data_IF_597337456443
#
_entry.id   IF_597337456443
#
_cell.length_a   1.000
_cell.length_b   1.000
_cell.length_c   1.000
_cell.angle_alpha   90.00
_cell.angle_beta   90.00
_cell.angle_gamma   90.00
#
_symmetry.space_group_name_H-M   'P 1'
#
loop_
_entity.id
_entity.type
_entity.pdbx_description
1 polymer ?
2 non-polymer ?
3 non-polymer ?
4 non-polymer ?
5 water ?
#
# COMPACT_ATOMS: atom_id res chain seq x y z
N UNK A 10 18.22 19.43 9.62
CA UNK A 10 17.03 19.08 8.78
C UNK A 10 16.33 20.35 8.33
N UNK A 11 15.86 20.31 7.10
CA UNK A 11 15.15 21.39 6.51
C UNK A 11 13.65 21.09 6.21
N UNK A 12 13.01 22.19 5.87
CA UNK A 12 11.70 22.20 5.28
C UNK A 12 11.78 21.45 3.94
N UNK A 13 12.90 21.61 3.25
CA UNK A 13 13.14 20.99 1.95
C UNK A 13 13.15 19.45 2.05
N UNK A 14 13.81 18.97 3.10
CA UNK A 14 13.89 17.55 3.41
C UNK A 14 12.47 17.00 3.59
N UNK A 15 11.70 17.67 4.44
CA UNK A 15 10.38 17.20 4.74
C UNK A 15 9.45 17.23 3.52
N UNK A 16 9.54 18.29 2.73
CA UNK A 16 8.76 18.41 1.50
C UNK A 16 9.10 17.26 0.53
N UNK A 17 10.38 16.89 0.46
CA UNK A 17 10.84 15.81 -0.47
C UNK A 17 10.23 14.48 -0.06
N UNK A 18 10.22 14.19 1.24
CA UNK A 18 9.70 12.89 1.73
C UNK A 18 8.19 12.79 1.50
N UNK A 19 7.50 13.89 1.78
CA UNK A 19 6.06 13.95 1.63
C UNK A 19 5.67 13.77 0.19
N UNK A 20 6.50 14.29 -0.71
CA UNK A 20 6.20 14.28 -2.14
C UNK A 20 6.19 12.87 -2.71
N UNK A 21 7.03 12.01 -2.17
CA UNK A 21 7.01 10.58 -2.50
C UNK A 21 5.58 9.97 -2.52
N UNK A 22 4.70 10.39 -1.59
CA UNK A 22 3.40 9.72 -1.44
C UNK A 22 2.51 10.18 -2.59
N UNK A 23 2.68 11.43 -2.97
CA UNK A 23 1.94 11.99 -4.09
C UNK A 23 2.45 11.41 -5.44
N UNK A 24 3.77 11.32 -5.60
CA UNK A 24 4.42 10.72 -6.79
C UNK A 24 3.85 9.33 -7.07
N UNK A 25 3.68 8.57 -5.99
CA UNK A 25 3.19 7.20 -6.08
C UNK A 25 1.70 7.09 -6.37
N UNK A 26 0.92 7.91 -5.65
CA UNK A 26 -0.53 7.93 -5.83
C UNK A 26 -0.82 8.30 -7.27
N UNK A 27 -0.16 9.35 -7.75
CA UNK A 27 -0.42 9.83 -9.12
C UNK A 27 0.04 8.85 -10.20
N UNK A 28 1.18 8.20 -9.98
CA UNK A 28 1.69 7.18 -10.94
C UNK A 28 0.80 5.95 -10.99
N UNK A 29 0.30 5.54 -9.84
CA UNK A 29 -0.61 4.41 -9.79
C UNK A 29 -1.78 4.80 -10.66
N UNK A 30 -2.31 5.99 -10.40
CA UNK A 30 -3.50 6.43 -11.07
C UNK A 30 -3.34 6.60 -12.57
N UNK A 31 -2.12 6.73 -13.06
CA UNK A 31 -1.96 6.81 -14.51
C UNK A 31 -1.34 5.54 -15.02
N UNK A 32 -1.22 4.54 -14.15
CA UNK A 32 -0.76 3.23 -14.54
C UNK A 32 0.71 3.16 -14.87
N UNK A 33 1.52 3.95 -14.18
CA UNK A 33 2.95 3.95 -14.45
C UNK A 33 3.80 3.28 -13.41
N UNK A 34 4.33 2.11 -13.77
CA UNK A 34 5.17 1.35 -12.85
C UNK A 34 6.47 2.06 -12.54
N UNK A 35 7.08 2.65 -13.57
CA UNK A 35 8.31 3.40 -13.34
C UNK A 35 8.08 4.63 -12.47
N UNK A 36 6.96 5.29 -12.66
CA UNK A 36 6.62 6.45 -11.83
C UNK A 36 6.47 6.05 -10.38
N UNK A 37 5.90 4.88 -10.17
CA UNK A 37 5.54 4.43 -8.83
C UNK A 37 6.79 4.04 -8.04
N UNK A 38 7.76 3.47 -8.76
CA UNK A 38 9.04 2.98 -8.22
C UNK A 38 10.11 4.06 -8.05
N UNK A 39 9.87 5.23 -8.64
CA UNK A 39 10.90 6.27 -8.77
C UNK A 39 11.48 6.66 -7.43
N UNK A 40 10.65 6.81 -6.38
CA UNK A 40 11.25 7.28 -5.10
C UNK A 40 12.15 6.29 -4.44
N UNK A 41 12.13 5.05 -4.93
CA UNK A 41 12.87 3.96 -4.26
C UNK A 41 14.32 3.84 -4.67
N UNK A 42 15.13 3.40 -3.71
CA UNK A 42 16.54 3.16 -3.95
C UNK A 42 16.71 1.86 -4.73
N UNK A 43 17.93 1.64 -5.19
CA UNK A 43 18.21 0.40 -5.93
C UNK A 43 18.27 -0.82 -5.05
N UNK A 44 18.29 -0.63 -3.73
CA UNK A 44 18.36 -1.75 -2.79
C UNK A 44 17.09 -1.94 -1.94
N UNK A 45 16.10 -1.06 -2.14
CA UNK A 45 14.93 -1.02 -1.28
C UNK A 45 14.15 -2.32 -1.19
N UNK A 46 13.65 -2.56 0.01
CA UNK A 46 12.69 -3.64 0.29
C UNK A 46 11.28 -3.13 0.24
N UNK A 47 10.49 -3.70 -0.65
CA UNK A 47 9.05 -3.44 -0.71
C UNK A 47 8.32 -4.75 -0.39
N UNK A 48 7.47 -4.70 0.64
CA UNK A 48 6.68 -5.88 1.09
C UNK A 48 5.20 -5.58 0.91
N UNK A 49 4.58 -6.36 0.04
CA UNK A 49 3.15 -6.22 -0.29
C UNK A 49 2.32 -6.88 0.80
N UNK A 50 1.00 -6.72 0.66
CA UNK A 50 0.03 -7.02 1.75
C UNK A 50 -0.06 -8.53 2.02
N UNK A 51 0.29 -9.31 1.02
CA UNK A 51 0.20 -10.77 1.14
C UNK A 51 1.62 -11.39 1.34
N UNK A 52 2.61 -10.54 1.51
CA UNK A 52 3.97 -10.99 1.83
C UNK A 52 4.90 -11.12 0.64
N UNK A 53 4.57 -10.54 -0.50
CA UNK A 53 5.51 -10.52 -1.65
C UNK A 53 6.61 -9.55 -1.35
N UNK A 54 7.84 -9.97 -1.61
CA UNK A 54 9.02 -9.12 -1.43
C UNK A 54 9.64 -8.70 -2.74
N UNK A 55 9.65 -7.40 -2.98
CA UNK A 55 10.32 -6.81 -4.14
C UNK A 55 11.57 -6.12 -3.73
N UNK A 56 12.64 -6.36 -4.48
CA UNK A 56 13.95 -5.85 -4.10
C UNK A 56 14.46 -4.83 -5.12
N UNK A 57 14.45 -3.55 -4.76
CA UNK A 57 14.98 -2.50 -5.63
C UNK A 57 14.01 -1.86 -6.57
N UNK A 58 14.32 -0.62 -6.91
CA UNK A 58 13.51 0.19 -7.80
C UNK A 58 13.01 -0.56 -9.06
N UNK A 59 13.90 -1.30 -9.70
CA UNK A 59 13.56 -1.94 -10.99
C UNK A 59 12.53 -3.02 -10.85
N UNK A 60 12.74 -3.90 -9.87
CA UNK A 60 11.75 -4.94 -9.53
C UNK A 60 10.42 -4.31 -9.12
N UNK A 61 10.49 -3.28 -8.29
CA UNK A 61 9.26 -2.61 -7.83
C UNK A 61 8.53 -2.08 -9.08
N UNK A 62 9.27 -1.49 -10.02
CA UNK A 62 8.60 -0.95 -11.23
C UNK A 62 7.98 -2.04 -12.11
N UNK A 63 8.69 -3.17 -12.23
CA UNK A 63 8.31 -4.28 -13.12
C UNK A 63 7.07 -4.95 -12.58
N UNK A 64 7.10 -5.22 -11.28
CA UNK A 64 5.94 -5.79 -10.61
C UNK A 64 4.69 -4.92 -10.73
N UNK A 65 4.84 -3.62 -10.46
CA UNK A 65 3.69 -2.71 -10.50
C UNK A 65 3.19 -2.42 -11.92
N UNK A 66 4.08 -2.34 -12.89
CA UNK A 66 3.55 -2.16 -14.23
C UNK A 66 2.63 -3.36 -14.57
N UNK A 67 3.13 -4.55 -14.31
CA UNK A 67 2.35 -5.75 -14.64
C UNK A 67 1.00 -5.72 -13.95
N UNK A 68 0.99 -5.25 -12.72
CA UNK A 68 -0.22 -5.23 -11.89
C UNK A 68 -1.21 -4.21 -12.44
N UNK A 69 -0.67 -3.04 -12.79
CA UNK A 69 -1.51 -1.95 -13.30
C UNK A 69 -2.14 -2.37 -14.64
N UNK A 70 -1.47 -3.28 -15.34
CA UNK A 70 -1.96 -3.78 -16.62
C UNK A 70 -2.96 -4.94 -16.44
N UNK A 71 -3.01 -5.52 -15.25
CA UNK A 71 -3.87 -6.68 -15.00
C UNK A 71 -4.74 -6.55 -13.72
N UNK A 72 -4.25 -7.13 -12.64
CA UNK A 72 -5.02 -7.32 -11.41
C UNK A 72 -5.50 -6.05 -10.65
N UNK A 73 -4.92 -4.88 -10.93
CA UNK A 73 -5.46 -3.63 -10.37
C UNK A 73 -5.78 -2.60 -11.47
N UNK A 74 -5.80 -3.06 -12.71
CA UNK A 74 -6.24 -2.17 -13.79
C UNK A 74 -7.56 -1.49 -13.46
N UNK A 75 -7.61 -0.18 -13.64
CA UNK A 75 -8.82 0.57 -13.42
C UNK A 75 -9.10 0.93 -11.97
N UNK A 76 -8.27 0.45 -11.04
CA UNK A 76 -8.39 0.92 -9.66
C UNK A 76 -7.83 2.34 -9.53
N UNK A 77 -8.25 3.01 -8.48
CA UNK A 77 -7.78 4.33 -8.16
C UNK A 77 -7.33 4.43 -6.72
N UNK A 78 -6.16 5.04 -6.52
CA UNK A 78 -5.68 5.29 -5.16
C UNK A 78 -6.01 6.71 -4.72
N UNK A 79 -6.29 6.79 -3.44
CA UNK A 79 -6.33 8.03 -2.71
C UNK A 79 -5.60 7.85 -1.40
N UNK A 80 -5.12 8.95 -0.85
CA UNK A 80 -4.26 8.89 0.32
C UNK A 80 -3.75 10.23 0.80
N UNK A 81 -3.14 10.16 1.97
CA UNK A 81 -2.62 11.32 2.66
C UNK A 81 -1.66 10.92 3.77
N UNK A 82 -0.80 11.84 4.15
CA UNK A 82 0.11 11.60 5.24
C UNK A 82 -0.62 11.39 6.57
N UNK A 83 -0.20 10.37 7.29
CA UNK A 83 -0.60 10.20 8.70
C UNK A 83 0.43 10.84 9.65
N UNK A 84 1.70 10.46 9.54
CA UNK A 84 2.77 11.24 10.21
C UNK A 84 4.12 11.11 9.47
N UNK A 85 4.95 12.14 9.63
CA UNK A 85 6.35 12.10 9.26
C UNK A 85 7.16 12.43 10.52
N UNK A 86 8.16 11.63 10.82
CA UNK A 86 9.12 11.93 11.89
C UNK A 86 10.56 11.69 11.46
N UNK A 87 11.42 12.66 11.73
CA UNK A 87 12.87 12.47 11.52
C UNK A 87 13.46 11.81 12.72
N UNK A 88 14.09 10.68 12.49
CA UNK A 88 14.87 10.01 13.52
C UNK A 88 16.18 10.79 13.69
N UNK A 89 16.79 11.15 12.57
CA UNK A 89 17.95 12.02 12.55
C UNK A 89 17.97 12.70 11.23
N UNK A 90 19.07 13.39 10.93
CA UNK A 90 19.11 14.24 9.74
C UNK A 90 19.14 13.45 8.43
N UNK A 91 19.27 12.14 8.54
CA UNK A 91 19.42 11.27 7.38
C UNK A 91 18.45 10.09 7.40
N UNK A 92 17.50 10.10 8.31
CA UNK A 92 16.60 8.99 8.43
C UNK A 92 15.26 9.50 8.90
N UNK A 93 14.21 9.16 8.15
CA UNK A 93 12.84 9.49 8.50
C UNK A 93 11.88 8.28 8.37
N UNK A 94 10.85 8.33 9.19
CA UNK A 94 9.71 7.43 9.09
C UNK A 94 8.49 8.18 8.69
N UNK A 95 7.77 7.61 7.75
CA UNK A 95 6.55 8.21 7.29
C UNK A 95 5.46 7.17 7.13
N UNK A 96 4.36 7.42 7.83
CA UNK A 96 3.16 6.57 7.76
C UNK A 96 2.12 7.28 6.92
N UNK A 97 1.54 6.55 5.99
CA UNK A 97 0.61 7.11 5.02
C UNK A 97 -0.68 6.28 5.04
N UNK A 98 -1.81 6.96 4.91
CA UNK A 98 -3.12 6.33 4.77
C UNK A 98 -3.39 6.19 3.30
N UNK A 99 -3.74 4.98 2.86
CA UNK A 99 -4.12 4.76 1.45
C UNK A 99 -5.47 4.06 1.38
N UNK A 100 -6.33 4.48 0.45
CA UNK A 100 -7.58 3.78 0.18
C UNK A 100 -7.67 3.55 -1.30
N UNK A 101 -8.46 2.54 -1.66
CA UNK A 101 -8.58 2.08 -3.05
C UNK A 101 -10.04 1.99 -3.46
N UNK A 102 -10.32 2.64 -4.59
CA UNK A 102 -11.60 2.47 -5.31
C UNK A 102 -11.45 1.43 -6.43
N UNK A 103 -12.24 0.39 -6.34
CA UNK A 103 -12.17 -0.69 -7.31
C UNK A 103 -12.89 -0.26 -8.58
N UNK A 104 -12.49 -0.81 -9.72
CA UNK A 104 -13.06 -0.33 -11.00
C UNK A 104 -14.57 -0.45 -11.05
N UNK A 105 -15.21 0.58 -11.57
CA UNK A 105 -16.65 0.59 -11.68
C UNK A 105 -17.32 1.15 -10.45
N UNK A 106 -16.52 1.38 -9.41
CA UNK A 106 -17.07 1.84 -8.13
C UNK A 106 -16.85 3.32 -7.93
N UNK A 107 -17.59 3.92 -7.01
CA UNK A 107 -17.39 5.31 -6.73
C UNK A 107 -16.84 5.51 -5.32
N UNK A 108 -16.90 4.46 -4.53
CA UNK A 108 -16.46 4.53 -3.15
C UNK A 108 -15.28 3.59 -2.96
N UNK A 109 -14.51 3.84 -1.89
CA UNK A 109 -13.39 2.97 -1.54
C UNK A 109 -13.90 1.68 -0.88
N UNK A 110 -13.20 0.60 -1.20
CA UNK A 110 -13.41 -0.69 -0.59
C UNK A 110 -12.56 -0.84 0.67
N UNK A 111 -13.25 -1.07 1.79
CA UNK A 111 -12.61 -1.23 3.08
C UNK A 111 -11.58 -2.36 3.09
N UNK A 112 -11.86 -3.36 2.27
CA UNK A 112 -10.98 -4.52 2.10
C UNK A 112 -9.58 -4.13 1.66
N UNK A 113 -9.44 -2.92 1.10
CA UNK A 113 -8.15 -2.46 0.55
C UNK A 113 -7.50 -1.35 1.42
N UNK A 114 -8.10 -1.04 2.56
CA UNK A 114 -7.57 0.03 3.39
C UNK A 114 -6.18 -0.35 3.81
N UNK A 115 -5.24 0.57 3.63
CA UNK A 115 -3.83 0.35 3.94
C UNK A 115 -3.20 1.52 4.71
N UNK A 116 -2.21 1.17 5.53
CA UNK A 116 -1.46 2.14 6.29
C UNK A 116 0.05 1.89 6.11
N UNK A 117 0.59 2.07 4.87
CA UNK A 117 2.01 1.79 4.71
C UNK A 117 3.02 2.63 5.54
N UNK A 118 4.08 1.96 5.99
CA UNK A 118 5.22 2.63 6.61
C UNK A 118 6.38 2.75 5.62
N UNK A 119 6.78 3.97 5.38
CA UNK A 119 7.92 4.28 4.55
C UNK A 119 9.16 4.52 5.44
N UNK A 120 10.26 3.87 5.11
CA UNK A 120 11.58 4.12 5.78
C UNK A 120 12.43 4.86 4.75
N UNK A 121 12.73 6.12 5.04
CA UNK A 121 13.42 6.99 4.09
C UNK A 121 14.80 7.38 4.62
N UNK A 122 15.80 7.28 3.76
CA UNK A 122 17.14 7.60 4.12
C UNK A 122 17.67 8.71 3.20
N UNK A 123 18.59 9.49 3.73
CA UNK A 123 19.24 10.54 2.93
C UNK A 123 20.66 10.13 2.74
N UNK A 124 20.94 9.59 1.58
CA UNK A 124 22.27 9.12 1.27
C UNK A 124 23.00 10.09 0.40
N UNK A 125 24.01 9.54 -0.25
CA UNK A 125 24.86 10.26 -1.20
C UNK A 125 24.00 10.97 -2.23
N UNK A 126 22.92 10.32 -2.65
CA UNK A 126 22.07 10.81 -3.75
C UNK A 126 20.82 11.54 -3.28
N UNK A 127 20.72 11.77 -1.97
CA UNK A 127 19.61 12.47 -1.37
C UNK A 127 18.56 11.49 -0.91
N UNK A 128 17.34 11.97 -0.67
CA UNK A 128 16.29 11.12 -0.01
C UNK A 128 15.82 10.04 -0.94
N UNK A 129 15.72 8.80 -0.43
CA UNK A 129 15.13 7.71 -1.17
C UNK A 129 14.41 6.79 -0.17
N UNK A 130 13.39 6.11 -0.65
CA UNK A 130 12.73 5.08 0.13
C UNK A 130 13.59 3.83 0.07
N UNK A 131 13.89 3.32 1.26
CA UNK A 131 14.73 2.15 1.46
C UNK A 131 13.92 0.94 1.92
N UNK A 132 12.79 1.20 2.55
CA UNK A 132 11.88 0.15 2.96
C UNK A 132 10.45 0.64 2.94
N UNK A 133 9.55 -0.25 2.57
CA UNK A 133 8.11 0.04 2.66
C UNK A 133 7.36 -1.24 2.93
N UNK A 134 6.63 -1.27 4.04
CA UNK A 134 5.75 -2.38 4.41
C UNK A 134 4.34 -1.92 4.12
N UNK A 135 3.72 -2.55 3.13
CA UNK A 135 2.35 -2.18 2.78
C UNK A 135 1.28 -3.13 3.25
N UNK A 136 0.67 -2.87 4.38
CA UNK A 136 -0.34 -3.79 4.81
C UNK A 136 -1.72 -3.24 4.95
N UNK A 137 -2.64 -4.18 5.09
CA UNK A 137 -4.06 -3.90 5.31
C UNK A 137 -4.31 -3.46 6.74
N UNK A 138 -5.05 -2.38 6.84
CA UNK A 138 -5.45 -1.91 8.12
C UNK A 138 -6.82 -2.48 8.44
N UNK A 139 -6.93 -3.29 9.50
CA UNK A 139 -8.24 -3.81 9.85
C UNK A 139 -8.87 -2.99 10.95
N UNK A 140 -10.16 -2.75 10.86
CA UNK A 140 -10.89 -2.26 12.04
C UNK A 140 -11.00 -3.39 13.02
N UNK A 141 -11.26 -3.02 14.27
CA UNK A 141 -11.47 -3.97 15.36
C UNK A 141 -12.68 -4.82 15.04
N UNK A 142 -13.68 -4.21 14.44
CA UNK A 142 -14.89 -4.97 14.11
C UNK A 142 -14.58 -6.05 13.06
N UNK A 143 -13.80 -5.69 12.06
CA UNK A 143 -13.41 -6.66 11.01
C UNK A 143 -12.49 -7.77 11.60
N UNK A 144 -11.61 -7.37 12.51
CA UNK A 144 -10.75 -8.34 13.19
C UNK A 144 -11.54 -9.41 13.95
N UNK A 145 -12.55 -8.99 14.72
CA UNK A 145 -13.38 -9.90 15.47
C UNK A 145 -14.24 -10.80 14.58
N UNK A 146 -14.75 -10.25 13.47
CA UNK A 146 -15.44 -11.03 12.43
C UNK A 146 -14.54 -12.14 11.88
N UNK A 147 -13.29 -11.80 11.60
CA UNK A 147 -12.32 -12.79 11.07
C UNK A 147 -11.97 -13.82 12.13
N UNK A 148 -11.85 -13.39 13.39
CA UNK A 148 -11.55 -14.28 14.49
C UNK A 148 -12.71 -15.29 14.55
N UNK A 149 -13.92 -14.76 14.47
CA UNK A 149 -15.13 -15.61 14.55
C UNK A 149 -15.14 -16.61 13.40
N UNK A 150 -14.93 -16.11 12.19
CA UNK A 150 -14.86 -16.96 11.02
C UNK A 150 -13.85 -18.11 11.21
N UNK A 151 -12.63 -17.78 11.65
CA UNK A 151 -11.55 -18.78 11.75
C UNK A 151 -11.85 -19.77 12.87
N UNK A 152 -12.72 -19.38 13.78
CA UNK A 152 -13.09 -20.26 14.87
C UNK A 152 -14.12 -21.29 14.42
N UNK A 153 -14.75 -21.06 13.28
CA UNK A 153 -15.74 -22.01 12.74
C UNK A 153 -15.04 -23.23 12.12
N UNK A 154 -15.72 -24.36 12.13
CA UNK A 154 -15.31 -25.55 11.36
C UNK A 154 -15.23 -25.23 9.88
N UNK A 155 -14.51 -26.07 9.14
CA UNK A 155 -14.40 -25.88 7.70
C UNK A 155 -15.77 -25.95 7.03
N UNK A 156 -16.67 -26.74 7.62
CA UNK A 156 -17.98 -26.94 7.00
C UNK A 156 -18.84 -25.70 7.19
N UNK A 157 -18.77 -25.14 8.40
CA UNK A 157 -19.45 -23.87 8.72
C UNK A 157 -18.87 -22.72 7.90
N UNK A 158 -17.54 -22.68 7.77
CA UNK A 158 -16.89 -21.68 6.90
C UNK A 158 -17.43 -21.78 5.48
N UNK A 159 -17.59 -23.01 4.99
CA UNK A 159 -18.08 -23.21 3.63
C UNK A 159 -19.52 -22.68 3.46
N UNK A 160 -20.36 -22.85 4.47
CA UNK A 160 -21.71 -22.27 4.44
C UNK A 160 -21.64 -20.76 4.28
N UNK A 161 -20.64 -20.19 4.92
CA UNK A 161 -20.50 -18.73 4.93
C UNK A 161 -19.99 -18.22 3.56
N UNK A 162 -18.94 -18.84 3.06
CA UNK A 162 -18.42 -18.49 1.76
C UNK A 162 -19.43 -18.77 0.65
N UNK A 163 -20.20 -19.85 0.77
CA UNK A 163 -21.27 -20.14 -0.22
C UNK A 163 -22.36 -19.04 -0.24
N UNK A 164 -22.73 -18.55 0.95
CA UNK A 164 -23.71 -17.49 1.12
C UNK A 164 -23.20 -16.21 0.48
N UNK A 165 -21.96 -15.86 0.76
CA UNK A 165 -21.34 -14.71 0.08
C UNK A 165 -21.40 -14.85 -1.45
N UNK A 166 -21.08 -16.03 -1.98
CA UNK A 166 -21.09 -16.28 -3.42
C UNK A 166 -22.50 -16.17 -3.99
N UNK A 167 -23.47 -16.69 -3.24
CA UNK A 167 -24.84 -16.63 -3.70
C UNK A 167 -25.34 -15.18 -3.68
N UNK A 168 -24.93 -14.40 -2.69
CA UNK A 168 -25.32 -12.96 -2.62
C UNK A 168 -24.69 -12.06 -3.68
N UNK A 169 -23.50 -12.40 -4.14
CA UNK A 169 -22.89 -11.52 -5.13
C UNK A 169 -23.45 -11.82 -6.54
N UNK A 170 -24.34 -12.79 -6.66
CA UNK A 170 -24.97 -13.09 -7.95
C UNK A 170 -25.74 -11.87 -8.51
N UNK A 171 -26.62 -11.17 -7.78
CA UNK A 171 -27.82 -11.64 -7.04
C UNK A 171 -28.48 -10.44 -6.37
X LIG B 1 -10.90 -25.22 13.00
X LIG C 1 -16.61 -1.81 -2.58
X LIG C 1 -16.15 -1.69 -3.94
X LIG C 1 -17.22 -0.52 -2.08
X LIG C 1 -18.42 -0.28 -2.81
X LIG D 1 -4.60 1.29 -12.31
X LIG D 1 -3.25 0.99 -11.95
X LIG D 1 -4.71 2.76 -12.71
X LIG D 1 -5.99 3.00 -13.30
X LIG E 1 25.87 11.76 2.11
X LIG E 1 26.31 10.56 2.77
X LIG E 1 25.43 12.83 3.10
X LIG E 1 24.05 13.19 2.88
X LIG F 1 -16.62 -7.49 8.62
X LIG F 1 -16.13 -6.17 8.77
X LIG F 1 -18.09 -7.46 9.02
X LIG F 1 -18.23 -6.84 10.31
X LIG G 1 20.01 7.19 15.80
X LIG G 1 19.84 8.59 15.50
X LIG G 1 21.26 6.69 15.09
X LIG G 1 20.76 6.11 13.92
X LIG G 1 21.67 5.84 12.89
X LIG G 1 20.84 5.47 11.68
X LIG G 1 21.07 6.45 10.65
#
# INVERSE_FOLDING_TARGET
>A
GXNLQTDQTTTTADESAIRAFHRQMIDAWNRGSGEGFAAPFSETADFITFEGTHLKGRKEIAAFHQQAFDTVVKGTRLEGEVDFVRFVNSQLALMLVVIRVILPGQTETSASRDSLPLYVVTKGDEGWQIEGLLNTRKLTLERQFFLDDFDSLSAEAQRQVTDLVASLKQSH
>B hetero
1 MG MG
>C hetero
1 EDO C1 O1 C2 O2
>D hetero
1 EDO C1 O1 C2 O2
>E hetero
1 EDO C1 O1 C2 O2
>F hetero
1 EDO C1 O1 C2 O2
>G hetero
1 PEG C1 O1 C2 O2 C3 C4 O4
#
